data_IF_412552346687
#
_entry.id   IF_412552346687
#
_cell.length_a   1.000
_cell.length_b   1.000
_cell.length_c   1.000
_cell.angle_alpha   90.00
_cell.angle_beta   90.00
_cell.angle_gamma   90.00
#
_symmetry.space_group_name_H-M   'P 1'
#
loop_
_entity.id
_entity.type
_entity.pdbx_description
1 polymer ?
#
# COMPACT_ATOMS: atom_id res chain seq x y z
N UNK A 1 -23.56 84.43 7.48
CA UNK A 1 -22.47 83.76 7.96
C UNK A 1 -22.71 82.32 8.10
N UNK A 2 -22.02 81.65 7.46
CA UNK A 2 -22.45 80.04 6.84
C UNK A 2 -21.17 79.42 7.59
N UNK A 3 -21.67 78.62 8.64
CA UNK A 3 -20.31 77.86 9.17
C UNK A 3 -20.22 76.47 8.73
N UNK A 4 -19.37 76.21 7.93
CA UNK A 4 -19.14 74.92 6.93
C UNK A 4 -18.59 73.78 8.20
N UNK A 5 -19.38 72.58 8.30
CA UNK A 5 -18.68 71.43 8.88
C UNK A 5 -17.63 70.81 7.76
N UNK A 6 -16.71 69.97 9.00
CA UNK A 6 -15.45 69.09 7.96
C UNK A 6 -16.05 67.87 7.57
N UNK A 7 -17.04 66.85 7.09
CA UNK A 7 -16.69 65.38 6.57
C UNK A 7 -15.33 64.93 7.29
N UNK A 8 -15.70 64.21 8.37
CA UNK A 8 -14.23 63.16 9.19
C UNK A 8 -14.46 62.32 8.05
N UNK A 9 -13.50 61.91 7.10
CA UNK A 9 -13.93 60.26 6.55
C UNK A 9 -13.57 59.47 7.27
N UNK A 10 -14.15 58.26 8.14
CA UNK A 10 -13.62 56.81 8.39
C UNK A 10 -12.56 56.27 7.69
N UNK A 11 -11.94 56.26 7.48
CA UNK A 11 -10.77 55.47 7.15
C UNK A 11 -10.78 53.83 7.67
N UNK A 12 -11.62 53.28 7.56
CA UNK A 12 -11.82 51.62 7.79
C UNK A 12 -10.29 51.03 7.14
N UNK A 13 -9.40 50.96 7.92
CA UNK A 13 -7.95 49.89 7.88
C UNK A 13 -8.52 48.22 7.89
N UNK A 14 -9.31 47.58 7.17
CA UNK A 14 -9.07 46.18 6.90
C UNK A 14 -8.13 45.65 6.40
N UNK A 15 -7.53 45.21 7.87
CA UNK A 15 -6.41 44.33 7.79
C UNK A 15 -6.80 42.96 7.15
N UNK A 16 -6.64 42.83 5.90
CA UNK A 16 -7.09 41.30 5.33
C UNK A 16 -6.03 40.47 5.73
N UNK A 17 -6.05 39.71 6.75
CA UNK A 17 -5.10 38.78 7.55
C UNK A 17 -5.05 37.88 6.78
N UNK A 18 -3.59 37.70 5.62
CA UNK A 18 -3.60 36.21 4.70
C UNK A 18 -2.93 35.23 5.69
N UNK A 19 -3.83 34.07 5.46
CA UNK A 19 -4.27 32.90 6.18
C UNK A 19 -3.08 32.36 4.73
N UNK A 20 -1.38 32.22 5.63
CA UNK A 20 -0.83 31.45 4.62
C UNK A 20 -1.23 30.00 4.90
N UNK A 21 -2.05 29.33 4.60
CA UNK A 21 -2.56 27.67 4.39
C UNK A 21 -0.96 27.63 3.43
N UNK A 22 -0.39 26.94 4.53
CA UNK A 22 0.93 25.89 3.83
C UNK A 22 0.44 24.69 3.82
N UNK A 23 0.74 24.44 2.52
CA UNK A 23 0.05 22.64 1.53
C UNK A 23 0.91 22.11 3.11
N UNK A 24 0.74 21.14 3.49
CA UNK A 24 1.03 20.50 4.49
C UNK A 24 1.74 19.04 3.04
N UNK A 25 2.74 19.42 2.78
CA UNK A 25 3.72 18.74 1.73
C UNK A 25 3.91 17.18 2.83
N UNK A 26 3.34 15.79 1.92
CA UNK A 26 3.61 14.55 2.71
C UNK A 26 5.44 14.08 2.69
N UNK A 27 5.40 13.98 3.51
CA UNK A 27 6.83 14.06 3.95
C UNK A 27 7.31 12.46 3.56
N UNK A 28 8.74 12.91 2.50
CA UNK A 28 9.26 11.77 2.24
C UNK A 28 10.16 10.65 2.99
N UNK A 29 9.69 9.26 3.07
CA UNK A 29 10.13 8.10 3.58
C UNK A 29 11.36 7.53 2.83
N UNK A 30 12.63 7.53 3.53
CA UNK A 30 13.61 6.96 2.76
C UNK A 30 14.03 5.51 3.66
N UNK A 31 13.01 4.62 3.39
CA UNK A 31 13.62 2.97 4.26
C UNK A 31 12.96 3.30 5.82
N UNK A 32 13.63 2.75 6.94
CA UNK A 32 13.15 2.62 8.21
C UNK A 32 12.64 3.63 9.12
N UNK A 33 12.05 4.28 8.98
CA UNK A 33 11.51 6.02 9.66
C UNK A 33 11.11 5.59 10.67
N UNK A 34 10.36 6.49 11.73
CA UNK A 34 9.60 6.21 12.84
C UNK A 34 9.03 7.39 12.10
N UNK A 35 7.64 6.82 12.06
CA UNK A 35 5.97 7.64 12.16
C UNK A 35 5.43 7.34 13.28
N UNK A 36 4.30 8.37 13.03
CA UNK A 36 3.44 8.77 14.26
C UNK A 36 1.69 8.43 13.64
N UNK A 37 1.34 7.41 14.07
CA UNK A 37 -0.48 7.52 13.58
C UNK A 37 -0.93 8.17 13.99
N UNK A 38 -2.11 8.73 13.36
CA UNK A 38 -3.03 9.88 13.94
C UNK A 38 -3.78 9.35 14.14
N UNK A 39 -4.97 9.94 15.41
CA UNK A 39 -5.81 9.33 16.36
C UNK A 39 -7.44 9.78 15.21
N UNK A 40 -7.77 8.81 14.80
CA UNK A 40 -9.16 8.41 13.79
C UNK A 40 -10.28 9.16 14.81
N UNK A 41 -10.57 10.59 14.93
CA UNK A 41 -11.29 10.81 15.77
C UNK A 41 -13.11 10.69 14.73
N UNK A 42 -13.07 10.39 13.54
CA UNK A 42 -14.55 9.85 13.63
C UNK A 42 -14.78 8.48 12.63
N UNK A 43 -15.96 8.25 12.64
CA UNK A 43 -16.13 6.91 11.55
C UNK A 43 -15.38 7.15 9.75
N UNK A 44 -14.63 5.65 10.02
CA UNK A 44 -12.93 5.90 8.91
C UNK A 44 -14.45 4.29 8.32
N UNK A 45 -14.79 4.98 7.00
CA UNK A 45 -15.24 4.37 5.88
C UNK A 45 -14.44 3.20 5.15
N UNK A 46 -14.06 2.31 5.16
CA UNK A 46 -12.95 1.61 4.35
C UNK A 46 -13.76 1.33 2.50
N UNK A 47 -13.70 2.27 2.25
CA UNK A 47 -14.80 1.91 0.60
C UNK A 47 -13.67 2.38 -0.66
N UNK A 48 -12.61 2.20 -0.25
CA UNK A 48 -11.69 2.57 -1.16
C UNK A 48 -11.15 4.35 -1.69
N UNK A 49 -12.07 4.95 -0.73
CA UNK A 49 -11.44 6.47 -1.15
C UNK A 49 -11.31 7.11 -0.16
N UNK A 50 -10.42 8.27 -0.44
CA UNK A 50 -9.77 9.27 0.74
C UNK A 50 -10.19 10.14 1.47
N UNK A 51 -11.36 10.58 1.18
CA UNK A 51 -12.57 11.84 1.60
C UNK A 51 -12.62 11.42 3.07
N UNK A 52 -12.59 10.76 3.71
CA UNK A 52 -12.29 11.02 5.46
C UNK A 52 -11.01 10.88 5.99
N UNK A 53 -10.05 10.72 4.90
CA UNK A 53 -8.54 10.85 5.16
C UNK A 53 -7.95 12.18 4.83
N UNK A 54 -8.72 13.49 4.59
CA UNK A 54 -9.00 14.68 4.39
C UNK A 54 -8.02 15.02 2.97
N UNK A 55 -8.34 14.24 2.30
CA UNK A 55 -7.45 14.47 0.94
C UNK A 55 -5.89 14.71 0.57
N UNK A 56 -5.27 13.87 2.41
CA UNK A 56 -4.02 13.86 1.70
C UNK A 56 -3.51 12.47 2.75
N UNK A 57 -2.22 12.05 2.11
CA UNK A 57 -1.92 10.80 3.01
C UNK A 57 -0.14 11.37 3.23
N UNK A 58 0.14 11.29 4.45
CA UNK A 58 1.21 12.08 4.72
C UNK A 58 2.52 11.66 4.54
N UNK A 59 2.69 10.64 4.11
CA UNK A 59 3.90 9.75 3.75
C UNK A 59 3.90 9.54 2.67
N UNK A 60 5.06 9.27 1.79
CA UNK A 60 5.91 9.02 0.91
C UNK A 60 6.70 8.22 0.80
N UNK A 61 6.47 7.11 -0.08
CA UNK A 61 7.69 5.79 -0.15
C UNK A 61 8.66 6.39 -1.47
N UNK A 62 9.43 6.40 -1.53
CA UNK A 62 10.32 6.96 -3.39
C UNK A 62 10.09 5.61 -3.76
N UNK A 63 10.72 4.09 -3.14
CA UNK A 63 11.17 2.69 -3.76
C UNK A 63 9.81 2.03 -4.01
N UNK A 64 8.58 2.14 -3.74
CA UNK A 64 7.29 2.06 -4.23
C UNK A 64 6.63 2.73 -4.39
N UNK A 65 6.85 4.02 -4.56
CA UNK A 65 5.81 4.87 -4.79
C UNK A 65 4.84 5.16 -4.29
N UNK A 66 4.81 4.52 -3.31
CA UNK A 66 3.20 4.73 -2.39
C UNK A 66 3.15 6.24 -1.58
N UNK A 67 2.34 6.35 -1.64
CA UNK A 67 1.38 7.62 -0.43
C UNK A 67 0.53 7.10 0.10
N UNK A 68 1.22 7.14 1.49
CA UNK A 68 0.39 6.64 2.43
C UNK A 68 -0.30 7.28 3.74
N UNK A 69 -0.87 6.52 5.08
CA UNK A 69 -0.92 7.33 5.81
C UNK A 69 -1.52 5.72 7.10
N UNK A 70 -1.26 6.05 8.10
CA UNK A 70 -1.74 5.44 8.90
C UNK A 70 -2.34 6.22 10.25
N UNK A 71 -3.49 5.29 10.57
CA UNK A 71 -4.29 5.58 11.63
C UNK A 71 -4.96 4.97 12.44
N UNK A 72 -5.52 5.12 13.80
CA UNK A 72 -6.03 4.51 14.98
C UNK A 72 -6.98 4.94 15.62
N UNK A 73 -8.06 4.49 16.18
CA UNK A 73 -8.46 4.63 17.05
C UNK A 73 -8.34 3.69 18.40
N UNK A 74 -9.14 3.45 19.23
CA UNK A 74 -8.84 2.86 20.61
C UNK A 74 -8.88 1.01 20.00
N UNK A 75 -9.35 0.62 18.86
CA UNK A 75 -10.21 -0.57 18.94
C UNK A 75 -9.13 -0.93 17.17
N UNK A 76 -9.15 -0.29 16.44
CA UNK A 76 -8.43 -0.41 14.81
C UNK A 76 -7.18 0.61 14.77
N UNK A 77 -6.34 -0.37 14.05
CA UNK A 77 -5.76 0.58 13.08
C UNK A 77 -5.81 0.34 11.31
N UNK A 78 -6.25 1.71 11.21
CA UNK A 78 -6.52 1.96 9.81
C UNK A 78 -5.52 2.43 8.80
N UNK A 79 -5.16 1.97 7.51
CA UNK A 79 -4.20 2.00 6.68
C UNK A 79 -4.71 2.87 5.13
N UNK A 80 -4.43 4.03 4.62
CA UNK A 80 -4.42 4.49 3.41
C UNK A 80 -3.50 4.32 3.08
N UNK A 81 -3.46 3.79 1.26
CA UNK A 81 -2.51 3.67 0.80
C UNK A 81 -2.86 4.53 -0.42
N UNK A 82 -1.77 5.00 -1.37
CA UNK A 82 -2.21 5.46 -2.74
C UNK A 82 -0.96 4.80 -3.87
N UNK A 83 -1.38 4.10 -4.83
CA UNK A 83 -0.39 3.89 -5.76
C UNK A 83 -0.25 4.69 -7.10
N UNK A 84 0.74 5.55 -7.24
CA UNK A 84 0.50 6.35 -9.15
C UNK A 84 1.57 5.39 -10.01
N UNK A 85 1.90 4.44 -9.61
CA UNK A 85 3.12 3.83 -10.19
C UNK A 85 2.07 2.83 -11.33
N UNK A 86 1.92 2.99 -12.73
CA UNK A 86 1.08 1.78 -13.36
C UNK A 86 2.06 0.38 -13.79
N UNK A 87 3.68 0.73 -13.45
CA UNK A 87 4.21 -0.24 -13.24
C UNK A 87 3.80 -1.50 -12.60
N UNK A 88 3.84 -0.75 -11.04
CA UNK A 88 3.45 -1.73 -10.00
C UNK A 88 2.34 -2.59 -10.01
N UNK A 89 1.22 -2.20 -11.08
CA UNK A 89 -0.30 -2.46 -10.82
C UNK A 89 -0.02 -3.53 -11.75
N UNK A 90 0.95 -4.82 -12.43
CA UNK A 90 0.97 -5.55 -12.77
C UNK A 90 1.10 -6.52 -11.83
N UNK A 91 2.25 -6.57 -10.96
CA UNK A 91 2.48 -7.20 -9.50
C UNK A 91 1.14 -7.42 -8.78
N UNK A 92 0.67 -6.33 -8.39
CA UNK A 92 -0.25 -5.55 -7.41
C UNK A 92 -1.68 -6.23 -7.76
N UNK A 93 -2.12 -6.51 -9.08
CA UNK A 93 -2.97 -7.29 -9.79
C UNK A 93 -3.15 -8.77 -9.53
N UNK A 94 -1.83 -8.82 -9.79
CA UNK A 94 -2.10 -10.75 -9.96
C UNK A 94 -0.99 -11.34 -8.94
N UNK A 95 -0.81 -10.32 -7.89
CA UNK A 95 0.06 -11.30 -6.38
C UNK A 95 -0.69 -10.16 -5.01
N UNK A 96 -1.11 -9.09 -5.00
CA UNK A 96 -1.49 -8.22 -4.20
C UNK A 96 -0.38 -7.18 -3.79
N UNK A 97 -0.41 -6.88 -2.49
CA UNK A 97 0.32 -6.24 -1.49
C UNK A 97 0.00 -6.87 -0.73
N UNK A 98 0.83 -6.83 0.31
CA UNK A 98 1.30 -7.24 2.13
C UNK A 98 1.68 -6.53 3.01
N UNK A 99 0.20 -6.15 3.54
CA UNK A 99 0.31 -5.66 4.72
C UNK A 99 0.97 -6.42 6.11
N UNK A 100 2.00 -6.34 6.63
CA UNK A 100 2.24 -6.92 7.26
C UNK A 100 3.05 -6.48 9.22
N UNK A 101 2.56 -6.63 10.03
CA UNK A 101 2.74 -6.25 11.36
C UNK A 101 3.27 -6.96 12.13
N UNK A 102 4.39 -6.35 13.14
CA UNK A 102 5.45 -7.00 13.98
C UNK A 102 5.22 -5.88 15.20
N UNK A 103 4.71 -6.77 15.85
CA UNK A 103 4.45 -5.98 17.63
C UNK A 103 5.48 -5.76 18.34
N UNK A 104 6.42 -6.61 18.26
CA UNK A 104 7.70 -6.16 18.95
C UNK A 104 8.28 -5.10 18.21
N UNK A 105 8.15 -4.29 17.05
CA UNK A 105 8.91 -3.03 16.28
C UNK A 105 10.37 -3.09 15.53
N UNK A 106 10.62 -5.22 15.51
CA UNK A 106 11.36 -6.14 14.93
C UNK A 106 11.05 -5.57 13.12
N UNK A 107 11.60 -5.77 12.29
CA UNK A 107 11.97 -5.68 11.04
C UNK A 107 11.51 -7.64 10.20
N UNK A 108 10.77 -7.99 11.15
CA UNK A 108 10.64 -9.39 10.65
C UNK A 108 8.95 -9.84 10.72
N UNK A 109 8.27 -10.38 9.69
CA UNK A 109 7.14 -10.13 9.12
C UNK A 109 6.19 -10.74 10.56
N UNK A 110 4.71 -10.98 10.79
CA UNK A 110 4.21 -10.67 12.09
C UNK A 110 2.96 -11.72 10.99
N UNK A 111 1.89 -11.14 11.89
CA UNK A 111 0.26 -10.96 10.96
C UNK A 111 -0.02 -10.30 9.72
N UNK A 112 -0.29 -10.56 8.25
CA UNK A 112 -0.21 -10.11 7.52
C UNK A 112 -1.22 -10.46 6.68
N UNK A 113 -1.90 -9.64 5.91
CA UNK A 113 -2.87 -9.59 5.33
C UNK A 113 -2.46 -9.21 4.08
N UNK A 114 -2.95 -9.87 2.65
CA UNK A 114 -2.87 -9.82 1.48
C UNK A 114 -3.63 -9.18 0.47
N UNK A 115 -3.91 -8.18 0.16
CA UNK A 115 -5.06 -7.48 -0.96
C UNK A 115 -4.45 -6.28 -1.74
N UNK A 116 -5.17 -6.38 -2.93
CA UNK A 116 -6.06 -7.20 -3.77
C UNK A 116 -5.92 -8.96 -3.75
N UNK A 117 -6.61 -9.36 -4.10
CA UNK A 117 -6.85 -10.40 -4.19
C UNK A 117 -7.80 -10.86 -5.27
N UNK A 118 -7.46 -10.80 -6.41
CA UNK A 118 -7.91 -10.78 -7.81
C UNK A 118 -8.27 -11.99 -7.99
N UNK A 119 -8.97 -12.74 -8.08
CA UNK A 119 -9.40 -14.63 -8.72
C UNK A 119 -9.09 -14.22 -9.91
N UNK A 120 -8.26 -15.00 -11.03
CA UNK A 120 -8.27 -15.03 -12.27
C UNK A 120 -9.22 -15.80 -13.40
N UNK A 121 -10.32 -15.45 -13.56
CA UNK A 121 -10.97 -15.80 -14.37
C UNK A 121 -10.60 -16.66 -15.49
N UNK A 122 -10.23 -18.50 -15.38
CA UNK A 122 -9.95 -18.77 -16.34
C UNK A 122 -9.87 -19.02 -17.90
N UNK A 123 -10.33 -17.71 -18.59
CA UNK A 123 -10.68 -17.22 -19.92
C UNK A 123 -8.94 -16.72 -20.55
N UNK A 124 -8.79 -18.03 -21.08
CA UNK A 124 -7.44 -18.09 -21.84
C UNK A 124 -8.34 -17.49 -23.18
N UNK A 125 -9.15 -16.56 -23.08
CA UNK A 125 -9.70 -16.47 -24.89
C UNK A 125 -8.26 -15.98 -25.19
N UNK A 126 -8.13 -16.16 -26.57
CA UNK A 126 -7.09 -15.99 -27.79
C UNK A 126 -7.35 -14.42 -27.93
N UNK A 127 -7.05 -13.39 -27.58
CA UNK A 127 -7.40 -12.38 -27.96
C UNK A 127 -6.50 -12.22 -29.16
N UNK A 128 -7.10 -11.60 -30.44
CA UNK A 128 -6.65 -11.70 -31.57
C UNK A 128 -5.90 -10.44 -31.45
N UNK A 129 -6.24 -9.56 -30.25
CA UNK A 129 -5.99 -7.94 -30.41
C UNK A 129 -4.77 -7.15 -29.23
N UNK A 130 -3.76 -7.16 -28.99
CA UNK A 130 -3.58 -6.40 -27.55
C UNK A 130 -4.51 -5.60 -27.46
N UNK A 131 -5.19 -5.78 -25.48
CA UNK A 131 -5.96 -4.44 -25.30
C UNK A 131 -5.06 -2.87 -25.05
N UNK A 132 -5.68 -2.31 -25.47
CA UNK A 132 -5.12 -0.84 -25.36
C UNK A 132 -5.39 -0.66 -23.38
N UNK A 133 -4.76 0.42 -23.47
CA UNK A 133 -4.75 1.11 -21.62
C UNK A 133 -5.85 0.97 -20.84
N UNK A 134 -6.74 2.02 -21.66
CA UNK A 134 -7.72 2.33 -20.94
C UNK A 134 -9.17 0.94 -21.21
N UNK A 135 -8.92 -0.11 -22.00
CA UNK A 135 -9.29 -1.51 -21.58
C UNK A 135 -8.92 -1.98 -20.66
N UNK A 136 -7.38 -2.11 -20.59
CA UNK A 136 -6.84 -2.78 -19.15
C UNK A 136 -7.63 -1.96 -17.80
N UNK A 137 -7.12 -0.72 -17.84
CA UNK A 137 -8.09 0.22 -17.08
C UNK A 137 -9.03 0.13 -17.00
N UNK A 138 -10.08 -0.49 -17.66
CA UNK A 138 -11.52 -0.58 -17.29
C UNK A 138 -11.67 -1.99 -16.62
N UNK A 139 -11.13 -2.58 -17.06
CA UNK A 139 -10.56 -4.69 -16.74
C UNK A 139 -10.35 -4.42 -15.30
N UNK A 140 -9.28 -3.71 -14.90
CA UNK A 140 -8.87 -3.55 -13.59
C UNK A 140 -9.97 -3.09 -12.77
N UNK A 141 -10.48 -2.23 -13.03
CA UNK A 141 -11.94 -1.64 -12.38
C UNK A 141 -12.60 -2.83 -11.87
N UNK A 142 -13.00 -3.25 -12.67
CA UNK A 142 -14.27 -4.27 -13.24
C UNK A 142 -13.76 -5.88 -11.87
N UNK A 143 -12.66 -5.81 -11.90
CA UNK A 143 -11.80 -6.98 -10.79
C UNK A 143 -11.84 -6.59 -9.57
N UNK A 144 -11.78 -4.61 -9.37
CA UNK A 144 -11.69 -4.31 -8.03
C UNK A 144 -13.05 -4.29 -7.26
N UNK A 145 -14.03 -4.19 -7.90
CA UNK A 145 -15.20 -4.28 -7.94
C UNK A 145 -15.92 -5.62 -7.53
N UNK A 146 -15.12 -6.65 -8.40
CA UNK A 146 -15.91 -8.42 -7.62
C UNK A 146 -14.87 -8.76 -6.62
N UNK A 147 -13.93 -8.17 -5.90
CA UNK A 147 -13.15 -8.46 -5.13
C UNK A 147 -14.13 -8.99 -3.79
N UNK A 148 -13.96 -10.38 -3.59
CA UNK A 148 -14.64 -10.99 -2.64
C UNK A 148 -13.88 -11.96 -1.14
N UNK A 149 -12.54 -11.57 -1.34
CA UNK A 149 -11.40 -12.48 -0.33
C UNK A 149 -10.34 -11.38 -0.42
N UNK A 150 -9.96 -11.82 0.92
CA UNK A 150 -9.21 -11.24 1.37
C UNK A 150 -7.79 -12.54 2.09
N UNK A 151 -6.70 -12.65 2.02
CA UNK A 151 -5.44 -13.67 2.34
C UNK A 151 -4.92 -13.06 3.74
N UNK A 152 -5.18 -13.46 4.68
CA UNK A 152 -5.10 -13.47 5.82
C UNK A 152 -3.37 -14.96 6.44
N UNK A 153 -1.86 -14.02 6.46
CA UNK A 153 -1.46 -15.60 7.17
C UNK A 153 -0.82 -14.94 8.55
N UNK A 154 -0.77 -15.54 9.84
CA UNK A 154 -0.02 -15.46 11.05
C UNK A 154 -0.56 -14.75 11.81
N UNK A 155 -1.80 -14.70 11.98
CA UNK A 155 -2.80 -14.31 12.75
C UNK A 155 -3.61 -15.05 14.11
N UNK A 156 -3.34 -14.78 15.51
CA UNK A 156 -3.45 -16.16 16.31
C UNK A 156 -4.81 -16.59 16.58
N UNK A 157 -5.52 -15.62 15.63
CA UNK A 157 -7.11 -16.43 15.54
C UNK A 157 -7.88 -16.90 14.80
N UNK A 158 -6.89 -16.41 13.50
CA UNK A 158 -7.58 -16.72 12.36
C UNK A 158 -6.33 -17.74 11.47
N UNK A 159 -7.24 -19.19 11.03
CA UNK A 159 -6.52 -20.14 10.19
C UNK A 159 -5.97 -18.94 9.21
N UNK A 160 -4.95 -19.47 8.96
CA UNK A 160 -4.29 -18.96 7.41
C UNK A 160 -5.15 -19.36 6.15
N UNK A 161 -5.01 -17.86 5.59
CA UNK A 161 -5.44 -18.59 4.14
C UNK A 161 -6.52 -17.03 3.63
N UNK A 162 -7.87 -17.83 2.97
CA UNK A 162 -8.55 -16.71 1.68
C UNK A 162 -9.95 -16.60 2.83
N UNK A 163 -9.81 -15.62 3.82
CA UNK A 163 -11.33 -14.72 4.45
C UNK A 163 -12.22 -14.02 3.56
N UNK A 164 -13.58 -14.16 3.40
CA UNK A 164 -14.45 -13.72 2.91
C UNK A 164 -14.45 -11.87 3.31
N UNK A 165 -14.54 -11.05 2.44
CA UNK A 165 -14.27 -9.71 2.40
C UNK A 165 -15.29 -9.17 3.44
N UNK A 166 -16.23 -10.35 3.59
CA UNK A 166 -17.24 -9.65 4.98
C UNK A 166 -17.75 -10.93 5.65
N UNK A 167 -15.99 -10.69 6.80
CA UNK A 167 -15.77 -11.36 7.66
C UNK A 167 -16.62 -11.18 8.99
N UNK A 168 -15.93 -11.99 10.02
CA UNK A 168 -16.57 -11.69 11.49
C UNK A 168 -15.47 -10.94 12.12
N UNK A 169 -14.57 -11.33 11.58
CA UNK A 169 -13.23 -10.71 12.72
C UNK A 169 -13.01 -9.01 12.55
N UNK A 170 -13.93 -8.45 11.82
CA UNK A 170 -13.75 -6.76 11.72
C UNK A 170 -12.32 -6.77 10.83
N UNK A 171 -11.72 -7.33 10.04
CA UNK A 171 -10.78 -6.82 9.11
C UNK A 171 -11.54 -6.64 7.90
N UNK A 172 -11.57 -5.33 7.65
CA UNK A 172 -11.63 -4.46 6.30
C UNK A 172 -11.42 -4.60 5.27
N UNK A 173 -11.21 -4.34 3.97
CA UNK A 173 -10.21 -4.03 3.11
C UNK A 173 -10.93 -3.56 1.74
N UNK A 174 -10.88 -2.33 1.23
CA UNK A 174 -11.23 -2.14 -0.35
C UNK A 174 -10.03 -1.78 -1.12
N UNK A 175 -10.26 -1.61 -2.15
CA UNK A 175 -9.20 -0.91 -3.52
C UNK A 175 -10.73 -0.53 -4.40
N UNK A 176 -10.13 0.92 -4.72
CA UNK A 176 -10.40 1.56 -6.27
C UNK A 176 -9.58 2.46 -6.97
N UNK A 177 -10.22 3.25 -7.80
CA UNK A 177 -9.39 4.08 -8.61
C UNK A 177 -9.65 5.48 -8.42
N UNK A 178 -8.51 6.23 -7.93
CA UNK A 178 -9.62 7.98 -8.42
C UNK A 178 -9.49 8.38 -9.56
N UNK A 179 -9.90 9.31 -9.45
CA UNK A 179 -10.40 10.25 -10.54
C UNK A 179 -9.09 10.44 -11.19
N UNK A 180 -7.83 10.60 -10.87
CA UNK A 180 -6.45 10.54 -11.78
C UNK A 180 -5.58 8.83 -12.19
N UNK A 181 -6.51 7.99 -11.98
CA UNK A 181 -6.27 6.78 -12.12
C UNK A 181 -5.16 6.15 -11.60
N UNK A 182 -4.97 6.34 -10.13
CA UNK A 182 -4.49 5.78 -9.46
C UNK A 182 -4.76 5.12 -8.65
N UNK A 183 -4.58 4.06 -8.12
CA UNK A 183 -4.64 3.20 -7.19
C UNK A 183 -5.14 3.35 -5.45
N UNK A 184 -6.06 3.61 -5.06
CA UNK A 184 -6.18 3.69 -3.84
C UNK A 184 -6.38 2.13 -2.71
N UNK A 185 -6.03 1.99 -2.16
CA UNK A 185 -6.55 0.81 -1.06
C UNK A 185 -6.29 1.59 0.26
N UNK A 186 -7.49 0.62 1.09
CA UNK A 186 -7.66 1.17 2.56
C UNK A 186 -7.78 -0.02 3.25
N UNK A 187 -7.43 -0.20 3.94
CA UNK A 187 -7.12 -1.33 5.32
C UNK A 187 -7.63 -0.95 6.68
N UNK A 188 -8.53 -2.10 7.32
CA UNK A 188 -9.03 -2.10 8.56
C UNK A 188 -8.51 -3.01 9.49
N UNK A 189 -7.96 -3.08 10.51
CA UNK A 189 -7.53 -4.25 11.56
C UNK A 189 -7.55 -3.70 12.66
N UNK A 190 -8.38 -4.87 13.24
CA UNK A 190 -8.92 -4.67 14.90
C UNK A 190 -7.37 -5.03 15.87
N UNK A 191 -7.05 -3.96 16.52
CA UNK A 191 -5.96 -3.87 17.24
C UNK A 191 -6.04 -5.77 18.28
N UNK A 192 -7.52 -6.02 18.76
CA UNK A 192 -7.16 -7.43 19.87
C UNK A 192 -6.61 -8.25 18.59
N UNK A 193 -6.36 -8.16 17.35
CA UNK A 193 -6.03 -9.44 16.63
C UNK A 193 -4.99 -9.21 16.17
N UNK A 194 -4.05 -8.42 16.77
CA UNK A 194 -2.76 -8.08 16.67
C UNK A 194 -1.88 -8.04 17.87
N UNK A 195 -2.75 -8.09 19.02
CA UNK A 195 -2.65 -8.27 20.29
C UNK A 195 -1.83 -7.05 20.88
N UNK A 196 -2.43 -5.87 20.80
CA UNK A 196 -1.63 -5.20 20.87
C UNK A 196 -3.08 -3.69 21.18
N UNK A 197 -1.85 -2.56 22.26
CA UNK A 197 -3.13 -2.07 22.76
C UNK A 197 -2.53 -0.61 22.19
N UNK A 198 -3.17 0.91 22.85
CA UNK A 198 -2.84 2.00 22.02
C UNK A 198 -1.61 2.32 23.13
N UNK A 199 -1.20 1.95 24.10
CA UNK A 199 -0.21 2.00 24.99
C UNK A 199 0.80 1.26 24.69
N UNK A 200 0.84 0.22 23.25
CA UNK A 200 1.91 -0.61 23.37
C UNK A 200 3.29 0.00 22.75
N UNK A 201 4.12 -0.37 22.29
CA UNK A 201 5.22 -0.14 22.03
C UNK A 201 5.19 -0.16 20.37
N UNK A 202 6.04 0.99 19.93
CA UNK A 202 6.05 1.20 18.17
C UNK A 202 5.79 -0.13 17.98
N UNK A 203 5.37 -0.21 16.42
CA UNK A 203 4.95 -1.59 15.76
C UNK A 203 5.64 -1.60 14.46
N UNK A 204 6.17 -2.39 14.10
CA UNK A 204 6.77 -2.41 12.87
C UNK A 204 5.89 -2.43 11.60
N UNK A 205 5.88 -1.89 10.62
CA UNK A 205 4.92 -2.24 9.73
C UNK A 205 5.67 -2.35 8.53
N UNK A 206 5.11 -3.53 7.59
CA UNK A 206 5.91 -3.59 5.91
C UNK A 206 4.85 -3.80 5.21
N UNK A 207 4.81 -2.35 4.06
CA UNK A 207 4.27 -2.57 2.81
C UNK A 207 4.97 -3.20 1.91
N UNK A 208 4.77 -4.30 1.17
CA UNK A 208 5.00 -5.49 0.36
C UNK A 208 4.56 -5.42 -0.82
N UNK A 209 5.09 -5.00 -2.24
CA UNK A 209 4.29 -5.27 -3.82
C UNK A 209 5.08 -6.71 -3.75
N UNK A 210 3.74 -7.78 -3.76
CA UNK A 210 4.62 -9.05 -3.90
C UNK A 210 4.89 -9.40 -5.28
N UNK A 211 5.71 -9.95 -5.14
CA UNK A 211 6.30 -10.80 -6.60
C UNK A 211 7.20 -11.82 -7.00
N UNK A 212 8.08 -12.22 -7.80
CA UNK A 212 8.78 -13.40 -7.81
C UNK A 212 10.19 -12.99 -7.37
N UNK A 213 10.47 -13.64 -6.33
CA UNK A 213 11.88 -13.68 -6.17
C UNK A 213 12.91 -14.58 -7.06
N UNK A 214 13.90 -13.97 -7.41
CA UNK A 214 15.04 -14.55 -8.32
C UNK A 214 15.19 -16.04 -7.48
N UNK A 215 15.61 -16.78 -9.08
CA UNK A 215 15.81 -18.55 -8.34
C UNK A 215 17.17 -18.24 -7.77
N UNK A 216 17.49 -18.43 -6.35
CA UNK A 216 18.87 -18.62 -6.12
C UNK A 216 19.63 -19.28 -7.16
N UNK A 217 20.78 -18.50 -7.78
CA UNK A 217 21.24 -19.44 -8.87
C UNK A 217 22.22 -20.95 -7.90
N UNK A 218 21.46 -21.87 -8.65
CA UNK A 218 21.89 -23.03 -7.69
C UNK A 218 23.38 -23.25 -8.16
N UNK A 219 24.44 -23.16 -7.04
CA UNK A 219 25.85 -23.58 -7.48
C UNK A 219 25.91 -24.49 -8.26
N UNK A 220 26.30 -24.28 -9.53
CA UNK A 220 26.90 -25.61 -9.86
C UNK A 220 28.30 -26.03 -10.11
N UNK A 221 28.86 -26.94 -9.14
CA UNK A 221 30.34 -26.78 -9.43
C UNK A 221 31.47 -27.75 -10.98
N UNK A 222 30.16 -27.73 -11.83
CA UNK A 222 30.86 -28.40 -13.24
C UNK A 222 30.18 -27.01 -14.09
N UNK A 223 30.04 -25.68 -14.15
CA UNK A 223 30.39 -24.51 -14.19
C UNK A 223 31.77 -23.70 -14.53
N UNK A 224 32.53 -24.83 -13.53
CA UNK A 224 34.19 -23.56 -13.36
C UNK A 224 34.64 -24.40 -14.77
N UNK A 225 34.62 -23.56 -15.67
CA UNK A 225 35.14 -23.99 -16.76
C UNK A 225 36.60 -23.76 -17.29
N UNK A 226 37.57 -23.79 -16.32
CA UNK A 226 38.91 -23.93 -16.15
C UNK A 226 39.86 -25.61 -16.46
N UNK A 227 38.29 -26.45 -16.61
CA UNK A 227 39.06 -28.15 -17.01
C UNK A 227 38.25 -28.58 -18.37
N UNK A 228 38.12 -28.32 -19.42
CA UNK A 228 37.51 -28.44 -20.77
C UNK A 228 38.78 -28.54 -21.87
N UNK A 229 39.75 -29.00 -21.42
CA UNK A 229 40.66 -28.99 -22.62
C UNK A 229 40.89 -30.51 -23.98
N UNK A 230 39.80 -30.90 -23.29
CA UNK A 230 39.44 -32.20 -24.64
C UNK A 230 37.75 -31.99 -24.91
N UNK A 231 37.88 -31.75 -26.39
CA UNK A 231 36.32 -31.67 -26.56
C UNK A 231 36.32 -32.78 -27.28
N UNK A 232 35.06 -33.00 -26.87
CA UNK A 232 33.86 -33.92 -27.16
C UNK A 232 32.20 -33.14 -27.20
N UNK A 233 31.93 -33.07 -28.65
CA UNK A 233 30.24 -32.16 -28.15
C UNK A 233 29.69 -33.20 -27.77
N UNK A 234 29.07 -33.45 -26.73
CA UNK A 234 28.04 -34.17 -26.19
C UNK A 234 26.67 -33.36 -26.38
N UNK A 235 25.89 -33.98 -27.52
CA UNK A 235 24.05 -33.75 -27.85
C UNK A 235 23.70 -33.31 -26.48
N UNK A 236 23.67 -31.90 -26.13
CA UNK A 236 22.46 -31.36 -25.27
C UNK A 236 21.17 -31.82 -25.39
N UNK A 237 20.88 -32.68 -24.17
CA UNK A 237 19.22 -32.77 -24.42
C UNK A 237 18.93 -31.61 -24.04
N UNK A 238 17.74 -31.22 -24.56
CA UNK A 238 17.23 -29.88 -24.55
C UNK A 238 17.54 -29.25 -22.67
N UNK A 239 18.03 -28.34 -22.86
CA UNK A 239 17.58 -27.28 -21.77
C UNK A 239 16.42 -26.49 -21.69
N UNK A 240 15.68 -26.79 -20.86
CA UNK A 240 14.31 -26.22 -20.63
C UNK A 240 14.73 -24.54 -20.39
N UNK A 241 14.57 -23.68 -21.22
CA UNK A 241 14.88 -22.54 -21.20
C UNK A 241 14.18 -21.79 -19.93
N UNK A 242 14.75 -22.03 -19.28
CA UNK A 242 14.35 -21.35 -17.32
C UNK A 242 13.54 -19.84 -17.89
N UNK A 243 12.21 -19.67 -17.96
CA UNK A 243 11.76 -18.48 -17.78
C UNK A 243 12.55 -17.46 -17.44
N UNK A 244 12.54 -16.14 -18.76
CA UNK A 244 13.41 -15.02 -18.28
C UNK A 244 12.95 -14.67 -17.24
N UNK A 245 13.74 -14.65 -16.33
CA UNK A 245 13.42 -13.78 -14.70
C UNK A 245 13.61 -12.46 -15.30
N UNK A 246 12.49 -11.98 -14.96
CA UNK A 246 12.45 -9.91 -15.30
C UNK A 246 12.39 -9.64 -13.65
N UNK A 247 13.35 -8.82 -13.66
CA UNK A 247 13.59 -8.10 -12.57
C UNK A 247 12.48 -6.70 -11.93
N UNK A 248 11.68 -6.75 -13.46
CA UNK A 248 10.74 -5.64 -12.70
C UNK A 248 9.27 -6.59 -11.78
N UNK A 249 9.79 -7.84 -11.82
CA UNK A 249 8.54 -8.64 -10.83
C UNK A 249 9.05 -8.95 -9.52
N UNK A 250 10.31 -8.42 -9.30
CA UNK A 250 10.56 -8.54 -7.97
C UNK A 250 9.62 -8.21 -6.81
N UNK A 251 9.58 -8.72 -5.79
CA UNK A 251 8.87 -7.94 -4.27
C UNK A 251 9.83 -6.41 -4.46
N UNK A 252 9.03 -5.68 -4.14
CA UNK A 252 9.59 -4.49 -3.74
C UNK A 252 8.33 -4.12 -1.60
N UNK A 253 9.41 -3.41 -1.12
CA UNK A 253 8.78 -3.21 0.16
C UNK A 253 9.56 -2.16 0.68
N UNK A 254 8.95 -1.49 2.28
CA UNK A 254 9.64 -0.91 2.92
C UNK A 254 9.14 -1.28 4.10
N UNK A 255 9.81 -0.46 5.56
CA UNK A 255 9.42 -1.01 6.71
C UNK A 255 9.36 0.42 7.13
N UNK A 256 7.65 0.44 8.22
CA UNK A 256 8.03 1.61 8.91
C UNK A 256 7.79 1.22 10.70
N UNK A 257 8.22 2.68 11.49
CA UNK A 257 7.82 1.93 12.70
C UNK A 257 7.11 3.21 12.79
N UNK A 258 5.45 2.78 13.45
CA UNK A 258 4.70 3.49 13.98
C UNK A 258 3.92 3.35 15.32
N UNK A 259 4.58 4.56 16.11
CA UNK A 259 3.58 4.78 17.52
C UNK A 259 2.08 4.95 17.15
N UNK A 260 1.32 4.36 17.92
CA UNK A 260 0.04 4.15 17.91
C UNK A 260 0.05 5.92 18.96
N UNK A 261 -1.54 6.40 18.03
CA UNK A 261 -2.10 7.62 18.50
C UNK A 261 -2.99 7.77 19.55
N UNK A 262 -2.83 8.37 20.85
CA UNK A 262 -3.73 8.06 22.13
C UNK A 262 -4.97 9.38 21.83
N UNK A 263 -5.40 9.21 22.64
CA UNK A 263 -6.72 10.12 22.36
C UNK A 263 -6.32 11.07 23.48
N UNK A 264 -6.16 12.63 23.06
CA UNK A 264 -6.09 13.01 23.88
C UNK A 264 -6.91 14.06 24.61
N UNK A 265 -8.49 13.71 24.42
CA UNK A 265 -9.43 14.07 25.04
C UNK A 265 -10.07 12.94 26.23
N UNK A 266 -9.19 12.47 26.92
CA UNK A 266 -9.26 11.46 27.83
C UNK A 266 -8.86 11.75 28.64
#
# INVERSE_FOLDING_TARGET
MSIAMPYLSRLYLICFALICVKPIAAQTIKGDEQINSRWASGSQQIDGKLDDWADSLNYNNEETRFSFSIRNNGETLFIALKSRDVQNLGNIFSRGISFSFNTDGKKKPGPTIIFPVVERSGQTGKSVKAPTVGEVREMQKIMLADIKRINVHGFPDIRDGAISIKNTYGIAAAATFDAQDNLVIEIAVPLHLLEITTDHQPIACLFEINGVKAPRAAYDPSRDSRNTRYGYPTRGYGYERLPRYNKNNEPKGFWVKTTLAKNLNN
#
